data_IF_526504020608
#
_entry.id   IF_526504020608
#
_cell.length_a   1.000
_cell.length_b   1.000
_cell.length_c   1.000
_cell.angle_alpha   90.00
_cell.angle_beta   90.00
_cell.angle_gamma   90.00
#
_symmetry.space_group_name_H-M   'P 1'
#
loop_
_entity.id
_entity.type
_entity.pdbx_description
1 polymer ?
#
# COMPACT_ATOMS: atom_id res chain seq x y z
N UNK A 1 23.34 4.95 -82.07
CA UNK A 1 23.77 4.06 -80.60
C UNK A 1 22.81 4.95 -79.59
N UNK A 2 21.64 4.15 -78.92
CA UNK A 2 20.96 5.13 -77.90
C UNK A 2 21.40 4.58 -76.46
N UNK A 3 22.20 5.29 -76.02
CA UNK A 3 22.20 5.11 -74.39
C UNK A 3 21.67 6.20 -73.39
N UNK A 4 20.55 4.72 -72.92
CA UNK A 4 19.42 5.06 -71.84
C UNK A 4 20.25 5.34 -70.93
N UNK A 5 20.00 6.38 -70.19
CA UNK A 5 20.60 6.59 -68.69
C UNK A 5 19.54 6.54 -67.67
N UNK A 6 19.49 5.68 -66.88
CA UNK A 6 18.51 5.83 -65.65
C UNK A 6 18.82 6.68 -64.52
N UNK A 7 18.88 8.25 -64.58
CA UNK A 7 18.84 8.77 -63.30
C UNK A 7 18.47 7.55 -62.10
N UNK A 8 19.93 7.68 -61.10
CA UNK A 8 19.01 7.15 -59.99
C UNK A 8 18.45 8.05 -59.08
N UNK A 9 17.14 7.91 -58.64
CA UNK A 9 16.73 8.86 -57.65
C UNK A 9 16.75 8.23 -56.47
N UNK A 10 17.65 8.90 -55.45
CA UNK A 10 18.05 8.65 -53.80
C UNK A 10 16.54 8.99 -52.67
N UNK A 11 15.39 8.58 -53.46
CA UNK A 11 14.49 9.66 -52.27
C UNK A 11 14.08 8.25 -51.48
N UNK A 12 14.18 7.25 -51.75
CA UNK A 12 13.72 5.96 -50.70
C UNK A 12 15.14 6.19 -49.49
N UNK A 13 16.03 6.81 -49.46
CA UNK A 13 17.00 6.65 -48.75
C UNK A 13 16.70 7.52 -47.21
N UNK A 14 15.20 7.73 -46.72
CA UNK A 14 15.11 8.69 -45.76
C UNK A 14 13.65 8.30 -45.76
N UNK A 15 13.06 6.86 -45.97
CA UNK A 15 11.68 6.58 -45.53
C UNK A 15 11.99 6.00 -44.90
N UNK A 16 13.27 4.35 -44.41
CA UNK A 16 13.47 3.68 -43.00
C UNK A 16 13.64 5.06 -42.00
N UNK A 17 14.54 5.64 -41.81
CA UNK A 17 15.12 6.73 -40.45
C UNK A 17 14.39 7.47 -40.49
N UNK A 18 13.02 8.24 -41.25
CA UNK A 18 11.85 8.44 -41.38
C UNK A 18 10.66 7.71 -39.82
N UNK A 19 10.74 6.05 -40.60
CA UNK A 19 9.70 5.71 -40.12
C UNK A 19 10.18 5.25 -38.73
N UNK A 20 11.84 4.97 -38.28
CA UNK A 20 12.15 4.45 -37.06
C UNK A 20 12.06 5.75 -36.16
N UNK A 21 12.34 7.06 -36.53
CA UNK A 21 11.73 7.79 -35.76
C UNK A 21 10.68 8.39 -35.04
N UNK A 22 9.43 7.49 -35.71
CA UNK A 22 8.43 7.64 -35.29
C UNK A 22 7.57 6.74 -34.68
N UNK A 23 8.21 5.40 -34.85
CA UNK A 23 8.45 4.13 -34.08
C UNK A 23 8.65 4.68 -32.56
N UNK A 24 10.44 5.25 -32.81
CA UNK A 24 10.85 5.65 -31.36
C UNK A 24 10.61 6.97 -30.66
N UNK A 25 9.84 8.11 -30.88
CA UNK A 25 8.77 8.55 -30.62
C UNK A 25 7.70 8.16 -30.15
N UNK A 26 6.51 6.87 -30.60
CA UNK A 26 5.67 6.93 -29.86
C UNK A 26 6.13 5.93 -28.86
N UNK A 27 6.98 4.66 -29.12
CA UNK A 27 6.83 3.80 -28.05
C UNK A 27 7.98 5.14 -26.51
N UNK A 28 8.66 6.03 -27.13
CA UNK A 28 9.41 6.84 -26.06
C UNK A 28 8.19 7.12 -25.18
N UNK A 29 7.14 8.05 -26.18
CA UNK A 29 5.90 8.68 -25.37
C UNK A 29 5.48 7.48 -24.18
N UNK A 30 5.04 6.22 -25.11
CA UNK A 30 4.37 4.97 -24.24
C UNK A 30 5.46 4.95 -23.30
N UNK A 31 6.55 4.81 -23.09
CA UNK A 31 7.38 4.58 -21.40
C UNK A 31 7.48 5.47 -20.81
N UNK A 32 6.66 6.67 -21.26
CA UNK A 32 6.72 7.87 -19.49
C UNK A 32 5.23 6.94 -19.03
N UNK A 33 4.39 7.48 -20.42
CA UNK A 33 3.15 7.24 -20.27
C UNK A 33 1.98 6.59 -20.05
N UNK A 34 2.74 5.31 -20.50
CA UNK A 34 1.96 4.25 -20.63
C UNK A 34 1.65 3.71 -19.36
N UNK A 35 0.19 2.81 -19.48
CA UNK A 35 -0.14 1.87 -18.04
C UNK A 35 0.83 1.02 -17.74
N UNK A 36 2.06 0.79 -18.47
CA UNK A 36 3.26 0.04 -17.72
C UNK A 36 4.25 0.76 -17.64
N UNK A 37 4.43 2.11 -17.98
CA UNK A 37 5.41 2.96 -17.85
C UNK A 37 5.71 2.78 -16.84
N UNK A 38 7.01 4.05 -16.78
CA UNK A 38 7.97 4.39 -15.58
C UNK A 38 7.32 5.28 -14.70
N UNK A 39 6.61 6.07 -15.30
CA UNK A 39 5.26 6.82 -13.96
C UNK A 39 4.30 5.87 -12.79
N UNK A 40 3.66 5.26 -13.52
CA UNK A 40 3.18 3.98 -13.69
C UNK A 40 3.81 2.99 -12.32
N UNK A 41 4.57 2.65 -12.62
CA UNK A 41 5.96 1.53 -11.43
C UNK A 41 5.94 2.73 -10.13
N UNK A 42 6.50 4.15 -10.13
CA UNK A 42 6.14 5.23 -9.07
C UNK A 42 4.94 5.14 -8.55
N UNK A 43 4.15 4.80 -9.36
CA UNK A 43 2.77 5.25 -8.55
C UNK A 43 2.15 3.72 -7.51
N UNK A 44 2.80 2.82 -8.13
CA UNK A 44 2.47 1.30 -8.06
C UNK A 44 2.97 1.28 -6.74
N UNK A 45 4.35 1.55 -6.62
CA UNK A 45 5.34 1.21 -5.95
C UNK A 45 5.20 2.21 -4.10
N UNK A 46 4.33 3.14 -4.42
CA UNK A 46 4.09 4.40 -3.39
C UNK A 46 3.09 3.08 -2.88
N UNK A 47 1.70 3.29 -3.80
CA UNK A 47 0.83 2.66 -3.39
C UNK A 47 1.36 0.80 -2.45
N UNK A 48 2.01 0.53 -3.31
CA UNK A 48 2.75 -1.06 -2.26
C UNK A 48 3.24 -0.63 -0.83
N UNK A 49 3.44 0.30 -0.62
CA UNK A 49 4.81 1.02 0.54
C UNK A 49 3.49 1.35 1.20
N UNK A 50 2.52 2.56 0.66
CA UNK A 50 0.95 2.72 1.85
C UNK A 50 0.31 1.63 2.45
N UNK A 51 -0.11 0.44 1.73
CA UNK A 51 -0.67 -0.59 2.01
C UNK A 51 -0.20 -1.26 2.98
N UNK A 52 1.65 -1.25 2.31
CA UNK A 52 2.50 -2.35 3.38
C UNK A 52 2.42 -1.83 5.02
N UNK A 53 2.25 -0.80 5.07
CA UNK A 53 2.42 0.33 6.41
C UNK A 53 1.21 0.00 7.15
N UNK A 54 0.26 -0.47 6.22
CA UNK A 54 -1.09 -0.33 6.65
C UNK A 54 -1.78 -1.67 7.40
N UNK A 55 -0.68 -2.75 6.54
CA UNK A 55 -1.10 -4.34 6.83
C UNK A 55 0.05 -4.60 8.22
N UNK A 56 1.50 -3.68 8.01
CA UNK A 56 1.82 -3.78 9.64
C UNK A 56 1.14 -3.39 10.88
N UNK A 57 0.83 -2.21 10.90
CA UNK A 57 -0.19 -1.26 11.85
C UNK A 57 -1.51 -2.42 11.83
N UNK A 58 -2.27 -2.82 11.19
CA UNK A 58 -3.20 -3.93 11.79
C UNK A 58 -2.73 -5.42 12.20
N UNK A 59 -1.53 -5.90 11.59
CA UNK A 59 -0.69 -7.10 12.24
C UNK A 59 0.06 -6.47 13.69
N UNK A 60 0.16 -5.66 14.27
CA UNK A 60 0.93 -5.11 15.24
C UNK A 60 -0.59 -5.32 16.21
N UNK A 61 -1.59 -4.79 15.82
CA UNK A 61 -3.49 -4.75 16.68
C UNK A 61 -3.48 -6.01 16.70
N UNK A 62 -3.42 -7.11 15.79
CA UNK A 62 -3.53 -8.50 15.46
C UNK A 62 -2.77 -9.30 16.98
N UNK A 63 -1.21 -8.98 17.13
CA UNK A 63 -0.88 -9.11 17.67
C UNK A 63 -1.10 -8.93 19.44
N UNK A 64 -0.98 -7.74 19.25
CA UNK A 64 -1.49 -7.51 20.98
C UNK A 64 -2.68 -8.45 21.36
N UNK A 65 -3.85 -8.03 20.65
CA UNK A 65 -5.10 -8.97 20.91
C UNK A 65 -4.79 -10.44 20.94
N UNK A 66 -3.77 -11.08 20.12
CA UNK A 66 -3.65 -12.65 20.33
C UNK A 66 -2.94 -12.50 21.72
N UNK A 67 -2.18 -11.79 22.33
CA UNK A 67 -1.42 -11.80 23.43
C UNK A 67 -2.26 -11.36 24.53
N UNK A 68 -3.32 -10.58 24.36
CA UNK A 68 -4.61 -10.33 25.48
C UNK A 68 -5.16 -12.04 25.68
N UNK A 69 -5.62 -12.14 24.39
CA UNK A 69 -6.48 -13.70 24.41
C UNK A 69 -5.41 -14.73 24.59
N UNK A 70 -4.35 -14.72 24.72
CA UNK A 70 -3.69 -16.03 25.06
C UNK A 70 -3.19 -15.46 26.41
N UNK A 71 -3.04 -14.87 27.45
CA UNK A 71 -3.26 -14.49 29.19
C UNK A 71 -4.36 -14.93 29.26
N UNK A 72 -5.46 -14.87 28.56
CA UNK A 72 -6.98 -15.44 28.91
C UNK A 72 -7.33 -16.63 28.39
N UNK A 73 -6.34 -17.45 27.91
CA UNK A 73 -7.09 -19.10 27.40
C UNK A 73 -5.89 -20.04 27.38
N UNK A 74 -4.85 -20.23 28.38
CA UNK A 74 -4.83 -21.36 29.13
C UNK A 74 -4.73 -21.57 30.93
N UNK A 75 -5.36 -22.14 30.94
CA UNK A 75 -5.41 -23.15 32.02
C UNK A 75 -5.39 -22.64 34.05
N UNK A 76 -4.82 -21.04 33.75
CA UNK A 76 -5.16 -20.19 34.75
C UNK A 76 -6.02 -18.64 34.64
N UNK A 77 -7.31 -18.97 34.34
CA UNK A 77 -8.03 -17.67 34.37
C UNK A 77 -8.62 -17.18 35.12
N UNK A 78 -7.59 -15.89 35.69
CA UNK A 78 -7.85 -15.63 37.00
C UNK A 78 -8.76 -14.99 37.42
N UNK A 79 -9.26 -15.54 38.76
CA UNK A 79 -10.75 -15.09 38.93
C UNK A 79 -10.67 -13.33 39.22
N UNK A 80 -9.35 -13.02 39.31
CA UNK A 80 -9.13 -11.49 40.01
C UNK A 80 -9.49 -10.52 38.11
N UNK A 81 -8.86 -11.02 36.73
CA UNK A 81 -9.28 -10.77 35.98
C UNK A 81 -10.78 -10.54 35.69
N UNK A 82 -11.45 -11.93 35.79
CA UNK A 82 -12.19 -12.02 35.29
C UNK A 82 -13.70 -11.32 36.21
N UNK A 83 -13.38 -10.93 37.90
CA UNK A 83 -13.83 -10.12 38.71
C UNK A 83 -13.51 -8.39 38.25
N UNK A 84 -12.17 -8.34 37.62
CA UNK A 84 -12.27 -6.67 37.57
C UNK A 84 -13.03 -6.41 36.14
N UNK A 85 -12.92 -7.25 35.40
CA UNK A 85 -13.84 -6.96 34.01
C UNK A 85 -15.40 -6.65 34.09
N UNK A 86 -16.23 -8.15 35.28
CA UNK A 86 -17.30 -8.04 35.61
C UNK A 86 -17.87 -6.64 36.35
N UNK A 87 -16.82 -6.28 37.57
CA UNK A 87 -17.07 -4.64 38.24
C UNK A 87 -17.05 -3.81 37.15
N UNK A 88 -15.73 -3.69 36.31
CA UNK A 88 -15.33 -2.83 35.22
C UNK A 88 -17.09 -2.57 34.39
N UNK A 89 -17.41 -3.86 34.08
CA UNK A 89 -18.36 -3.35 32.89
C UNK A 89 -20.16 -2.92 33.88
N UNK A 90 -20.22 -3.18 35.04
CA UNK A 90 -20.81 -3.32 36.35
C UNK A 90 -20.79 -1.78 36.60
N UNK A 91 -19.77 -0.97 36.69
CA UNK A 91 -19.67 -0.03 37.58
C UNK A 91 -19.61 0.05 39.41
N UNK A 92 -19.03 -1.31 39.60
CA UNK A 92 -19.10 -1.72 40.97
C UNK A 92 -17.86 -1.46 41.02
N UNK A 93 -17.19 -0.99 42.47
CA UNK A 93 -16.52 -1.08 43.17
C UNK A 93 -16.36 -1.85 44.74
N UNK A 94 -15.55 -2.42 45.75
CA UNK A 94 -14.81 -3.19 46.41
C UNK A 94 -15.10 -2.04 47.96
N UNK A 95 -15.60 -2.59 49.28
CA UNK A 95 -16.04 -1.26 49.58
C UNK A 95 -14.77 -0.67 50.40
N UNK A 96 -13.58 -1.34 50.04
CA UNK A 96 -12.43 -0.78 50.46
C UNK A 96 -11.40 0.04 49.28
N UNK A 97 -12.09 -0.35 47.97
CA UNK A 97 -11.50 0.83 46.86
C UNK A 97 -11.93 2.60 46.74
N UNK A 98 -11.04 2.74 46.24
CA UNK A 98 -11.11 4.45 46.03
C UNK A 98 -11.56 4.76 44.89
N UNK A 99 -13.06 5.29 44.43
CA UNK A 99 -13.45 5.63 42.88
C UNK A 99 -12.81 7.33 43.01
N UNK A 100 -11.98 7.32 41.88
CA UNK A 100 -11.82 8.68 40.82
C UNK A 100 -12.92 8.98 40.22
N UNK A 101 -13.17 10.02 40.35
CA UNK A 101 -14.40 10.40 39.19
C UNK A 101 -13.74 11.27 38.14
N UNK A 102 -13.35 10.76 36.94
CA UNK A 102 -12.39 11.70 35.95
C UNK A 102 -13.26 13.03 35.40
N UNK A 103 -13.14 13.98 34.96
CA UNK A 103 -13.58 14.92 34.11
C UNK A 103 -13.54 14.79 32.72
N UNK A 104 -15.01 14.74 32.14
CA UNK A 104 -15.01 13.83 30.89
C UNK A 104 -14.22 15.14 30.32
N UNK A 105 -13.17 14.13 29.58
CA UNK A 105 -12.48 14.46 28.62
C UNK A 105 -12.96 14.84 27.00
N UNK A 106 -13.31 15.79 26.90
CA UNK A 106 -14.01 16.13 25.57
C UNK A 106 -12.98 15.94 24.35
N UNK A 107 -13.64 14.86 23.81
CA UNK A 107 -12.69 14.09 22.62
C UNK A 107 -13.83 14.91 21.38
#
# INVERSE_FOLDING_TARGET
MWTRQHKQRNTGKLIVPSLCVLFLAYFGFHAYHGEFGIYSKYRLQAQAAELQTQLDAVKARRIDFERRVQLMHEGTLEKDMLDEQARKALNLSHPDEITIMLPASAK
#
